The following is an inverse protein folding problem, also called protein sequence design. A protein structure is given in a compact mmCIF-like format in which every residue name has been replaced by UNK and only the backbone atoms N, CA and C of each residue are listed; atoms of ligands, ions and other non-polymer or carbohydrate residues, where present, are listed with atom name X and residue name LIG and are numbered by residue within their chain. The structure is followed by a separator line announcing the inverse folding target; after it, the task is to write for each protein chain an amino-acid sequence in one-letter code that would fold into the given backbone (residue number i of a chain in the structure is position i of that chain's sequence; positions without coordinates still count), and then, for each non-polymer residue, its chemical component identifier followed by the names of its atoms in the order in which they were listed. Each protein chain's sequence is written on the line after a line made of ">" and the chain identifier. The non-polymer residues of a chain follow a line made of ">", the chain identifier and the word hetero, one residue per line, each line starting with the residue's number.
data_IF_090550431825
#
_entry.id   IF_090550431825
#
_cell.length_a   1.000
_cell.length_b   1.000
_cell.length_c   1.000
_cell.angle_alpha   90.00
_cell.angle_beta   90.00
_cell.angle_gamma   90.00
#
_symmetry.space_group_name_H-M   'P 1'
#
loop_
_entity.id
_entity.type
_entity.pdbx_description
1 polymer ?
#
# COMPACT_ATOMS: atom_id res chain seq x y z
N UNK A 1 64.23 -52.65 -40.22
CA UNK A 1 62.63 -53.73 -40.47
C UNK A 1 62.44 -53.69 -39.33
N UNK A 2 61.98 -52.81 -38.19
CA UNK A 2 60.22 -53.06 -38.71
C UNK A 2 59.55 -53.62 -37.35
N UNK A 3 58.77 -52.86 -36.55
CA UNK A 3 57.82 -51.75 -36.36
C UNK A 3 57.42 -51.63 -35.22
N UNK A 4 56.54 -50.66 -34.88
CA UNK A 4 56.45 -50.12 -33.38
C UNK A 4 54.68 -50.78 -33.15
N UNK A 5 54.24 -50.95 -32.15
CA UNK A 5 52.86 -50.01 -32.17
C UNK A 5 52.35 -49.61 -30.79
N UNK A 6 51.88 -48.55 -30.20
CA UNK A 6 51.48 -48.10 -28.97
C UNK A 6 49.92 -48.35 -29.03
N UNK A 7 49.65 -48.91 -27.41
CA UNK A 7 48.16 -48.84 -26.96
C UNK A 7 47.67 -47.59 -26.70
N UNK A 8 46.02 -47.71 -27.31
CA UNK A 8 45.14 -46.95 -27.34
C UNK A 8 43.42 -47.38 -27.23
N UNK A 9 43.16 -47.35 -26.03
CA UNK A 9 41.50 -47.15 -26.10
C UNK A 9 41.45 -46.92 -24.33
N UNK A 10 40.84 -45.69 -24.63
CA UNK A 10 39.38 -45.42 -24.12
C UNK A 10 38.32 -45.89 -23.28
N UNK A 11 38.47 -45.59 -22.07
CA UNK A 11 36.73 -45.36 -21.66
C UNK A 11 36.29 -44.13 -20.65
N UNK A 12 35.40 -43.46 -21.00
CA UNK A 12 34.92 -42.73 -20.67
C UNK A 12 34.41 -42.72 -18.90
N UNK A 13 35.44 -42.06 -18.12
CA UNK A 13 34.36 -41.77 -16.65
C UNK A 13 34.61 -40.45 -16.07
N UNK A 14 34.20 -39.09 -16.96
CA UNK A 14 34.57 -38.09 -15.97
C UNK A 14 32.97 -38.12 -14.93
N UNK A 15 33.18 -37.13 -13.81
CA UNK A 15 32.19 -37.49 -12.83
C UNK A 15 30.76 -36.00 -13.38
N UNK A 16 29.90 -36.61 -13.31
CA UNK A 16 28.49 -35.51 -13.90
C UNK A 16 28.31 -34.73 -12.67
N UNK A 17 28.94 -34.38 -11.63
CA UNK A 17 28.50 -34.27 -10.35
C UNK A 17 28.95 -32.81 -10.54
N UNK A 18 30.06 -31.61 -11.41
CA UNK A 18 30.83 -30.80 -11.21
C UNK A 18 30.14 -29.64 -11.69
N UNK A 19 29.19 -29.71 -12.62
CA UNK A 19 28.64 -29.24 -13.80
C UNK A 19 27.09 -28.70 -13.11
N UNK A 20 26.70 -29.31 -12.30
CA UNK A 20 25.60 -29.15 -11.65
C UNK A 20 25.56 -27.53 -10.38
N UNK A 21 26.88 -27.48 -10.01
CA UNK A 21 27.09 -26.40 -9.03
C UNK A 21 27.40 -24.77 -9.56
N UNK A 22 27.34 -25.13 -11.13
CA UNK A 22 27.91 -24.04 -11.42
C UNK A 22 26.71 -22.54 -11.90
N UNK A 23 25.85 -23.36 -11.80
CA UNK A 23 24.48 -22.74 -11.82
C UNK A 23 23.63 -21.91 -11.12
N UNK A 24 24.12 -22.57 -9.95
CA UNK A 24 23.31 -21.95 -9.03
C UNK A 24 23.56 -20.65 -8.45
N UNK A 25 24.54 -19.70 -9.09
CA UNK A 25 24.65 -18.17 -8.53
C UNK A 25 23.92 -17.36 -9.22
N UNK A 26 22.50 -17.42 -9.19
CA UNK A 26 21.86 -16.62 -10.44
C UNK A 26 21.20 -15.41 -9.40
N UNK A 27 21.77 -14.79 -8.69
CA UNK A 27 21.98 -13.48 -8.07
C UNK A 27 23.19 -13.59 -7.61
N UNK A 28 24.14 -12.30 -7.80
CA UNK A 28 25.73 -12.40 -7.83
C UNK A 28 25.94 -11.34 -6.75
N UNK A 29 24.46 -10.58 -5.87
CA UNK A 29 24.82 -9.99 -4.86
C UNK A 29 24.14 -10.64 -3.54
N UNK A 30 24.66 -10.53 -2.49
CA UNK A 30 23.81 -10.96 -1.14
C UNK A 30 22.65 -9.67 -0.95
N UNK A 31 21.96 -10.43 -0.24
CA UNK A 31 20.57 -9.30 0.50
C UNK A 31 21.37 -8.08 0.84
N UNK A 32 22.11 -8.19 1.68
CA UNK A 32 22.58 -6.90 2.11
C UNK A 32 23.46 -6.32 1.09
N UNK A 33 24.52 -6.27 0.69
CA UNK A 33 24.36 -5.60 -0.86
C UNK A 33 23.45 -4.87 -1.44
N UNK A 34 22.57 -5.71 -1.80
CA UNK A 34 21.36 -5.08 -2.55
C UNK A 34 20.47 -3.92 -1.69
N UNK A 35 20.27 -4.22 -0.33
CA UNK A 35 19.79 -3.01 0.63
C UNK A 35 20.08 -2.02 0.43
N UNK A 36 22.08 -2.42 0.83
CA UNK A 36 22.97 -1.18 1.00
C UNK A 36 23.08 -0.37 -0.63
N UNK A 37 23.28 -1.07 -1.98
CA UNK A 37 22.66 -0.71 -3.27
C UNK A 37 21.69 0.60 -3.20
N UNK A 38 20.60 -0.11 -3.21
CA UNK A 38 19.15 0.43 -3.42
C UNK A 38 19.31 1.75 -2.07
N UNK A 39 19.09 1.84 -1.26
CA UNK A 39 19.39 2.77 -0.46
C UNK A 39 20.39 3.65 -0.74
N UNK A 40 21.49 3.76 -1.01
CA UNK A 40 22.40 4.72 -1.59
C UNK A 40 22.04 5.47 -2.59
N UNK A 41 21.15 4.28 -3.76
CA UNK A 41 20.83 4.82 -5.10
C UNK A 41 19.78 5.76 -4.50
N UNK A 42 19.03 5.42 -3.94
CA UNK A 42 17.17 6.21 -3.92
C UNK A 42 17.71 7.73 -3.10
N UNK A 43 18.68 7.26 -1.55
CA UNK A 43 18.59 8.27 -1.45
C UNK A 43 19.58 9.62 -2.39
N UNK A 44 20.05 9.37 -3.21
CA UNK A 44 21.30 10.21 -4.10
C UNK A 44 20.21 10.59 -5.33
N UNK A 45 19.12 9.99 -5.59
CA UNK A 45 18.37 10.18 -6.99
C UNK A 45 16.93 11.19 -6.52
N UNK A 46 17.40 12.04 -5.61
CA UNK A 46 16.34 13.23 -5.19
C UNK A 46 16.13 14.36 -5.84
N UNK A 47 17.26 14.41 -7.07
CA UNK A 47 16.76 15.81 -7.98
C UNK A 47 16.34 14.64 -9.22
N UNK A 48 16.89 13.77 -9.47
CA UNK A 48 15.52 12.66 -10.50
C UNK A 48 14.18 12.51 -10.28
N UNK A 49 14.15 12.22 -9.02
CA UNK A 49 12.47 12.34 -8.59
C UNK A 49 11.90 13.84 -8.67
N UNK A 50 12.77 14.66 -8.23
CA UNK A 50 11.87 16.14 -8.43
C UNK A 50 11.46 16.46 -10.25
N UNK A 51 12.39 15.86 -10.67
CA UNK A 51 12.80 16.12 -12.43
C UNK A 51 11.34 15.49 -12.85
N UNK A 52 11.30 14.04 -12.30
CA UNK A 52 10.42 13.21 -12.93
C UNK A 52 9.07 13.57 -12.94
N UNK A 53 8.82 13.65 -11.55
CA UNK A 53 7.85 14.33 -10.82
C UNK A 53 7.86 15.59 -11.56
N UNK A 54 8.12 16.57 -11.90
CA UNK A 54 8.00 17.86 -12.62
C UNK A 54 7.52 17.51 -13.92
N UNK A 55 8.21 16.58 -14.75
CA UNK A 55 7.99 16.34 -16.18
C UNK A 55 6.11 15.65 -16.14
N UNK A 56 5.69 15.53 -15.19
CA UNK A 56 4.04 14.75 -15.04
C UNK A 56 2.91 15.96 -15.22
N UNK A 57 2.54 15.81 -17.08
CA UNK A 57 1.50 16.45 -17.75
C UNK A 57 0.10 16.43 -16.86
N UNK A 58 -0.25 15.31 -16.35
CA UNK A 58 -1.56 14.41 -16.06
C UNK A 58 -1.12 14.13 -14.87
N UNK A 59 -2.19 14.48 -14.28
CA UNK A 59 -2.50 13.93 -12.67
C UNK A 59 -2.36 12.42 -12.85
N UNK A 60 -2.25 11.66 -12.22
CA UNK A 60 -1.91 10.47 -12.41
C UNK A 60 -3.22 9.35 -11.55
N UNK A 61 -3.93 10.66 -10.55
CA UNK A 61 -5.28 9.72 -9.86
C UNK A 61 -6.15 9.76 -11.40
N UNK A 62 -6.33 10.78 -11.95
CA UNK A 62 -7.46 10.85 -13.05
C UNK A 62 -6.83 8.77 -14.17
N UNK A 63 -5.35 9.03 -14.46
CA UNK A 63 -5.49 7.84 -15.24
C UNK A 63 -5.96 6.79 -14.42
N UNK A 64 -5.72 6.62 -13.05
CA UNK A 64 -6.46 5.83 -12.20
C UNK A 64 -8.09 5.62 -11.98
N UNK A 65 -8.36 6.81 -12.19
CA UNK A 65 -9.75 6.84 -11.81
C UNK A 65 -10.28 5.66 -13.37
N UNK A 66 -10.17 6.05 -14.52
CA UNK A 66 -10.10 5.77 -15.45
C UNK A 66 -9.96 4.21 -15.64
N UNK A 67 -9.51 3.58 -14.39
CA UNK A 67 -9.02 1.74 -14.88
C UNK A 67 -9.80 1.05 -13.24
N UNK A 68 -10.68 1.78 -13.22
CA UNK A 68 -11.98 1.17 -12.10
C UNK A 68 -12.22 -0.05 -12.35
N UNK A 69 -12.53 -0.50 -13.46
CA UNK A 69 -12.92 -1.74 -13.83
C UNK A 69 -11.63 -2.73 -14.19
N UNK A 70 -10.78 -2.50 -14.13
CA UNK A 70 -9.49 -3.39 -14.10
C UNK A 70 -8.74 -3.49 -12.45
N UNK A 71 -9.28 -2.31 -11.63
CA UNK A 71 -9.37 -2.54 -10.26
C UNK A 71 -10.32 -3.33 -9.48
N UNK A 72 -11.54 -2.99 -9.71
CA UNK A 72 -12.40 -4.44 -9.35
C UNK A 72 -11.79 -5.67 -9.55
N UNK A 73 -11.24 -5.85 -11.02
CA UNK A 73 -11.68 -7.52 -11.26
C UNK A 73 -10.24 -8.10 -10.26
N UNK A 74 -9.23 -6.91 -10.38
CA UNK A 74 -8.07 -7.66 -9.38
C UNK A 74 -8.40 -7.89 -7.75
N UNK A 75 -8.59 -6.94 -6.92
CA UNK A 75 -9.07 -6.75 -5.84
C UNK A 75 -10.25 -8.42 -5.60
N UNK A 76 -11.04 -8.20 -6.15
CA UNK A 76 -12.26 -9.63 -6.53
C UNK A 76 -11.14 -11.28 -6.70
N UNK A 77 -10.10 -10.75 -7.45
CA UNK A 77 -9.65 -11.92 -7.62
C UNK A 77 -8.79 -12.47 -6.27
N UNK A 78 -7.77 -10.81 -6.13
CA UNK A 78 -7.18 -10.91 -4.64
C UNK A 78 -7.80 -11.42 -3.36
N UNK A 79 -9.15 -11.26 -3.72
CA UNK A 79 -10.11 -12.00 -2.06
C UNK A 79 -10.13 -13.26 -2.43
N UNK A 80 -10.06 -13.81 -3.36
CA UNK A 80 -11.14 -15.38 -3.55
C UNK A 80 -9.77 -16.31 -3.64
N UNK A 81 -8.36 -15.30 -4.26
CA UNK A 81 -7.07 -16.51 -3.79
C UNK A 81 -6.58 -16.42 -2.78
N UNK A 82 -6.94 -15.30 -1.63
CA UNK A 82 -6.67 -15.56 -0.32
C UNK A 82 -5.15 -14.75 -0.10
N UNK A 83 -4.73 -13.92 -1.14
CA UNK A 83 -3.56 -13.26 -1.60
C UNK A 83 -3.93 -11.95 -0.39
N UNK A 84 -4.86 -10.65 -0.30
CA UNK A 84 -5.52 -9.99 0.07
C UNK A 84 -5.48 -10.03 2.14
N UNK A 85 -6.69 -11.68 2.30
CA UNK A 85 -6.40 -11.94 3.57
C UNK A 85 -4.86 -12.20 4.23
N UNK A 86 -4.45 -13.22 3.85
CA UNK A 86 -2.61 -13.83 3.95
C UNK A 86 -1.93 -12.25 4.49
N UNK A 87 -1.96 -11.09 3.58
CA UNK A 87 -0.83 -9.73 3.59
C UNK A 87 -1.21 -9.24 4.82
N UNK A 88 -2.70 -8.96 4.62
CA UNK A 88 -3.43 -7.93 5.77
C UNK A 88 -2.59 -8.96 7.20
N UNK A 89 -3.27 -10.14 7.22
CA UNK A 89 -2.64 -11.06 8.82
C UNK A 89 -1.15 -11.12 8.81
N UNK A 90 -0.26 -10.26 7.67
CA UNK A 90 0.89 -11.11 8.04
C UNK A 90 1.77 -10.07 8.79
N UNK A 91 1.42 -8.92 9.55
CA UNK A 91 2.04 -8.13 10.49
C UNK A 91 1.52 -8.82 11.94
N UNK A 92 2.39 -8.68 12.69
CA UNK A 92 1.83 -8.80 14.10
C UNK A 92 1.73 -7.85 14.84
N UNK A 93 0.34 -8.06 16.33
CA UNK A 93 0.14 -6.96 16.57
C UNK A 93 1.62 -5.91 17.16
N UNK A 94 2.37 -6.80 17.86
CA UNK A 94 3.60 -6.37 18.15
C UNK A 94 4.05 -5.30 17.23
N UNK A 95 4.45 -5.87 15.99
CA UNK A 95 5.13 -5.23 15.08
C UNK A 95 4.50 -3.68 14.62
N UNK A 96 3.43 -4.02 14.62
CA UNK A 96 2.32 -3.02 14.60
C UNK A 96 2.82 -1.74 15.68
N UNK A 97 2.37 -2.55 16.92
CA UNK A 97 2.83 -1.47 18.31
C UNK A 97 4.03 -0.60 18.27
N UNK A 98 5.16 -1.54 17.69
CA UNK A 98 6.59 -0.83 17.74
C UNK A 98 6.45 -0.10 16.42
N UNK A 99 5.87 -0.17 15.48
CA UNK A 99 5.86 1.10 14.32
C UNK A 99 5.33 2.72 14.45
N UNK A 100 4.06 1.84 15.11
CA UNK A 100 3.03 3.06 15.12
C UNK A 100 3.44 3.83 16.33
N UNK A 101 4.12 3.63 17.29
CA UNK A 101 4.87 3.92 18.89
C UNK A 101 5.71 5.33 18.32
N UNK A 102 7.03 4.21 17.57
CA UNK A 102 8.23 4.70 17.83
C UNK A 102 8.37 5.29 16.23
N UNK A 103 7.82 5.18 15.31
CA UNK A 103 7.45 6.04 13.76
C UNK A 103 6.46 6.69 13.24
N UNK A 104 5.07 6.21 13.93
CA UNK A 104 3.61 6.66 13.20
C UNK A 104 3.69 7.94 13.92
N UNK A 105 3.80 7.85 15.56
CA UNK A 105 3.24 9.43 16.60
C UNK A 105 4.04 10.23 15.99
N UNK A 106 5.26 10.35 16.14
CA UNK A 106 6.35 11.69 15.65
C UNK A 106 5.73 12.09 14.58
N UNK A 107 5.12 11.56 13.37
CA UNK A 107 5.03 12.09 11.90
C UNK A 107 3.58 12.43 12.14
N UNK A 108 2.49 12.62 13.30
CA UNK A 108 1.09 13.37 13.13
C UNK A 108 1.26 14.38 13.57
N UNK A 109 2.12 14.74 13.81
CA UNK A 109 1.95 16.59 14.17
C UNK A 109 2.31 17.24 12.84
N UNK A 110 3.39 16.95 12.42
CA UNK A 110 3.60 17.54 11.08
C UNK A 110 2.11 17.20 9.81
N UNK A 111 1.81 15.93 10.16
CA UNK A 111 0.64 15.64 9.03
C UNK A 111 -0.56 16.70 9.43
N UNK A 112 -0.55 16.72 10.77
CA UNK A 112 -1.65 17.50 10.95
C UNK A 112 -1.56 18.70 10.50
N UNK A 113 -0.73 19.45 10.69
CA UNK A 113 -0.19 20.82 10.22
C UNK A 113 0.04 21.07 8.81
N UNK A 114 0.38 19.86 8.35
CA UNK A 114 -0.10 20.33 6.48
C UNK A 114 -1.25 20.05 6.20
N UNK A 115 -1.97 19.21 7.00
CA UNK A 115 -3.47 18.75 6.64
C UNK A 115 -4.32 19.71 7.22
N UNK A 116 -4.53 20.89 7.85
CA UNK A 116 -5.23 21.62 8.67
C UNK A 116 -5.98 22.10 7.74
N UNK A 117 -5.95 22.82 6.33
CA UNK A 117 -6.63 23.45 5.89
C UNK A 117 -7.74 22.69 5.20
N UNK A 118 -7.09 20.88 4.70
CA UNK A 118 -8.22 19.81 4.02
C UNK A 118 -9.70 19.99 5.19
N UNK A 119 -8.87 20.13 6.76
CA UNK A 119 -10.08 19.82 7.62
C UNK A 119 -10.87 21.08 7.69
N UNK A 120 -10.59 22.19 7.73
CA UNK A 120 -11.04 22.94 7.57
C UNK A 120 -12.11 23.65 6.68
N UNK A 121 -11.45 23.01 4.86
CA UNK A 121 -12.76 22.49 4.17
C UNK A 121 -13.91 21.88 4.34
N UNK A 122 -13.31 20.95 5.21
CA UNK A 122 -14.06 19.51 4.90
C UNK A 122 -15.34 20.19 6.54
N UNK A 123 -14.78 21.33 7.60
CA UNK A 123 -15.71 21.58 8.24
C UNK A 123 -16.67 22.89 7.77
N UNK A 124 -16.36 23.36 6.81
CA UNK A 124 -16.61 24.82 6.04
C UNK A 124 -17.87 23.72 5.18
N UNK A 125 -17.95 22.74 5.08
CA UNK A 125 -18.50 21.38 3.95
C UNK A 125 -19.91 21.15 4.73
N UNK A 126 -19.25 20.51 6.03
CA UNK A 126 -19.85 19.60 6.65
C UNK A 126 -20.84 20.37 7.76
N UNK A 127 -20.45 21.41 8.27
CA UNK A 127 -21.25 22.07 9.80
C UNK A 127 -22.33 22.38 9.26
N UNK A 128 -22.64 23.36 7.92
CA UNK A 128 -24.14 23.57 7.57
C UNK A 128 -25.24 22.43 7.28
N UNK A 129 -24.55 21.01 7.14
CA UNK A 129 -25.32 20.15 7.29
C UNK A 129 -25.59 19.81 8.58
N UNK A 130 -24.55 19.67 9.35
CA UNK A 130 -24.75 18.86 10.56
C UNK A 130 -25.84 20.06 11.35
N UNK A 131 -26.05 21.32 11.37
CA UNK A 131 -26.39 22.54 11.60
C UNK A 131 -28.35 21.94 11.22
N UNK A 132 -28.24 21.72 10.01
CA UNK A 132 -29.75 21.27 9.79
C UNK A 132 -30.34 20.11 10.05
N UNK A 133 -29.08 19.61 10.20
CA UNK A 133 -29.75 17.80 11.10
C UNK A 133 -30.32 17.76 12.54
N UNK A 134 -29.29 19.16 13.34
CA UNK A 134 -29.63 19.43 14.89
C UNK A 134 -30.90 20.46 14.60
N UNK A 135 -31.27 21.10 13.75
CA UNK A 135 -32.68 21.85 13.89
C UNK A 135 -33.52 20.78 13.18
N UNK A 136 -33.66 19.09 12.65
CA UNK A 136 -34.40 18.56 12.73
C UNK A 136 -34.62 17.51 13.95
N UNK A 137 -33.67 17.40 14.28
CA UNK A 137 -33.78 15.96 15.31
C UNK A 137 -34.09 17.34 16.76
N UNK A 138 -33.69 18.57 17.32
CA UNK A 138 -34.18 19.44 18.05
C UNK A 138 -36.54 19.70 17.94
N UNK A 139 -36.45 19.87 16.67
CA UNK A 139 -37.97 19.93 16.26
C UNK A 139 -38.77 17.90 16.59
N UNK A 140 -37.81 17.36 17.25
CA UNK A 140 -38.36 15.92 17.86
C UNK A 140 -38.53 16.01 18.90
N UNK A 141 -39.72 15.13 19.28
CA UNK A 141 -40.05 14.46 20.50
C UNK A 141 -38.99 14.22 21.65
N UNK A 142 -38.57 14.11 22.86
CA UNK A 142 -37.96 13.94 23.50
C UNK A 142 -38.03 12.81 24.92
N UNK A 143 -39.35 12.45 25.10
CA UNK A 143 -39.82 12.68 26.24
C UNK A 143 -39.81 11.02 26.58
N UNK A 144 -39.63 10.20 25.70
CA UNK A 144 -39.76 8.50 25.68
C UNK A 144 -38.66 8.08 25.40
N UNK A 145 -37.86 7.10 25.36
CA UNK A 145 -36.94 6.19 24.96
C UNK A 145 -37.19 6.15 23.68
N UNK A 146 -38.51 5.64 22.92
CA UNK A 146 -38.59 5.95 21.60
C UNK A 146 -38.52 7.23 20.87
N UNK A 147 -38.75 8.00 21.61
CA UNK A 147 -38.39 9.78 21.18
C UNK A 147 -36.70 9.87 20.89
N UNK A 148 -36.53 9.24 22.03
CA UNK A 148 -34.47 9.38 21.93
C UNK A 148 -34.08 8.76 20.66
N UNK A 149 -34.63 7.41 20.42
CA UNK A 149 -33.88 6.51 19.33
C UNK A 149 -34.68 7.02 18.11
N UNK A 150 -35.61 7.56 18.01
CA UNK A 150 -36.53 8.08 16.75
C UNK A 150 -35.15 9.57 16.54
N UNK A 151 -34.78 10.31 17.33
CA UNK A 151 -33.57 11.49 17.40
C UNK A 151 -32.53 11.30 16.73
N UNK A 152 -31.61 10.36 17.37
CA UNK A 152 -30.62 9.32 17.45
C UNK A 152 -30.67 8.88 15.84
N UNK A 153 -31.73 8.09 15.13
CA UNK A 153 -31.51 7.31 14.23
C UNK A 153 -31.99 8.72 13.06
N UNK A 154 -32.67 9.55 13.57
CA UNK A 154 -32.92 10.88 12.33
C UNK A 154 -31.27 11.35 11.88
N UNK A 155 -30.57 11.34 13.13
CA UNK A 155 -29.52 12.39 12.63
C UNK A 155 -28.26 11.17 12.02
N UNK A 156 -28.60 10.05 12.39
CA UNK A 156 -27.72 9.20 11.44
C UNK A 156 -28.22 9.00 10.35
N UNK A 157 -29.36 9.33 10.05
CA UNK A 157 -29.73 9.21 8.62
C UNK A 157 -29.62 10.08 8.37
N UNK A 158 -29.27 11.45 8.44
CA UNK A 158 -29.50 13.02 7.73
C UNK A 158 -27.34 13.10 7.48
N UNK A 159 -26.98 12.59 8.50
CA UNK A 159 -25.26 12.34 8.12
C UNK A 159 -25.15 11.84 7.35
N UNK A 160 -25.20 10.30 6.79
CA UNK A 160 -25.51 9.47 5.77
C UNK A 160 -25.65 9.91 4.40
N UNK A 161 -26.48 11.32 4.40
CA UNK A 161 -26.39 11.47 3.03
C UNK A 161 -25.36 13.06 2.81
N UNK A 162 -24.66 13.21 3.63
CA UNK A 162 -23.67 14.28 3.66
C UNK A 162 -22.71 13.52 2.34
N UNK A 163 -22.57 14.25 1.20
CA UNK A 163 -21.46 14.15 0.09
C UNK A 163 -20.62 15.35 -0.01
N UNK A 164 -19.64 14.87 0.15
CA UNK A 164 -18.64 16.11 0.02
C UNK A 164 -18.27 17.06 -1.78
N UNK A 165 -18.06 17.95 -1.71
CA UNK A 165 -18.19 18.63 -3.34
C UNK A 165 -16.97 18.03 -3.86
N UNK A 166 -15.64 17.45 -3.45
CA UNK A 166 -14.68 17.46 -4.10
C UNK A 166 -13.98 15.81 -3.61
#
# INVERSE_FOLDING_TARGET
>A
MDYEVRTSTSEYRKPYIQVREYYYNMVKITPSEYSEKWGRRLKGSTEDVRRGVSAVTEAPGIKAAQKVAKMKANLIKSLEDGTWERRVASVSLQEWKDKTLKKGIGRISQGVDEASGKMQDFASEFFPHLEEGQRIVDAMPDITLEDSIARATAMMRHNAKFKRSK
#
